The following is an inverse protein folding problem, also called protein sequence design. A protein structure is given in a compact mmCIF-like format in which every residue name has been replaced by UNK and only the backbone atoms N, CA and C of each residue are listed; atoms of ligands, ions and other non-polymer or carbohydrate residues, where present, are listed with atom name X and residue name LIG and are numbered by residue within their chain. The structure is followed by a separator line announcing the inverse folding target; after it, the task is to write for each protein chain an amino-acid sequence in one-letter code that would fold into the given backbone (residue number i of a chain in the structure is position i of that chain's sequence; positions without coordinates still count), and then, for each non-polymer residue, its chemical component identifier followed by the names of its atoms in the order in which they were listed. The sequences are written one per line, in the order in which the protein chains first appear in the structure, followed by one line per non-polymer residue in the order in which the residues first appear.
data_IF_893377374301
#
_entry.id   IF_893377374301
#
_cell.length_a   1.000
_cell.length_b   1.000
_cell.length_c   1.000
_cell.angle_alpha   90.00
_cell.angle_beta   90.00
_cell.angle_gamma   90.00
#
_symmetry.space_group_name_H-M   'P 1'
#
loop_
_entity.id
_entity.type
_entity.pdbx_description
1 polymer ?
#
# COMPACT_ATOMS: atom_id res chain seq x y z
N UNK A 1 56.54 -21.40 -40.33
CA UNK A 1 56.97 -22.18 -39.61
C UNK A 1 56.90 -21.76 -38.08
N UNK A 2 56.38 -22.33 -36.91
CA UNK A 2 55.37 -22.98 -36.82
C UNK A 2 54.55 -22.97 -35.13
N UNK A 3 53.88 -23.33 -35.71
CA UNK A 3 53.20 -24.02 -34.22
C UNK A 3 53.63 -25.65 -34.34
N UNK A 4 53.57 -26.10 -33.02
CA UNK A 4 52.24 -27.16 -32.79
C UNK A 4 52.36 -27.41 -31.00
N UNK A 5 51.28 -27.60 -30.31
CA UNK A 5 50.30 -28.52 -29.59
C UNK A 5 50.59 -28.51 -28.33
N UNK A 6 49.04 -27.80 -27.90
CA UNK A 6 48.55 -28.11 -26.24
C UNK A 6 49.09 -29.71 -25.65
N UNK A 7 48.52 -30.68 -24.58
CA UNK A 7 47.38 -29.78 -23.89
C UNK A 7 47.58 -29.86 -22.50
N UNK A 8 46.91 -29.47 -21.35
CA UNK A 8 46.40 -29.71 -20.21
C UNK A 8 45.07 -29.40 -19.83
N UNK A 9 44.15 -30.51 -19.21
CA UNK A 9 43.34 -30.38 -18.49
C UNK A 9 42.49 -29.84 -17.18
N UNK A 10 41.61 -29.02 -16.56
CA UNK A 10 41.37 -29.23 -15.27
C UNK A 10 40.18 -28.46 -14.91
N UNK A 11 39.12 -29.05 -15.38
CA UNK A 11 37.76 -28.33 -15.01
C UNK A 11 37.55 -28.69 -13.44
N UNK A 12 36.47 -28.63 -12.68
CA UNK A 12 36.03 -26.86 -12.11
C UNK A 12 36.35 -26.68 -10.88
N UNK A 13 36.43 -25.95 -10.14
CA UNK A 13 36.24 -25.52 -8.78
C UNK A 13 35.04 -26.02 -8.25
N UNK A 14 35.01 -26.83 -7.39
CA UNK A 14 34.03 -27.03 -6.06
C UNK A 14 34.45 -25.90 -5.26
N UNK A 15 32.79 -25.19 -4.63
CA UNK A 15 32.68 -24.68 -2.98
C UNK A 15 32.42 -26.30 -2.32
N UNK A 16 33.24 -25.88 -1.28
CA UNK A 16 33.65 -26.63 0.22
C UNK A 16 32.72 -26.23 0.86
N UNK A 17 31.67 -27.55 1.67
CA UNK A 17 31.25 -28.05 2.25
C UNK A 17 31.37 -27.29 3.47
N UNK A 18 30.26 -26.60 4.42
CA UNK A 18 30.44 -26.08 5.57
C UNK A 18 30.54 -27.25 6.55
N UNK A 19 31.23 -27.08 7.79
CA UNK A 19 31.03 -28.39 8.60
C UNK A 19 30.12 -27.73 9.55
N UNK A 20 29.63 -29.37 9.78
CA UNK A 20 28.47 -29.55 11.19
C UNK A 20 28.81 -29.43 12.58
N UNK A 21 28.06 -28.76 13.07
CA UNK A 21 28.02 -28.67 14.49
C UNK A 21 26.61 -27.95 15.09
N UNK A 22 25.66 -28.13 15.64
CA UNK A 22 25.49 -29.09 16.72
C UNK A 22 25.26 -28.35 18.08
N UNK A 23 24.32 -28.50 18.49
CA UNK A 23 23.77 -28.02 20.12
C UNK A 23 22.70 -26.79 19.92
N UNK A 24 21.62 -27.18 20.80
CA UNK A 24 20.81 -26.06 20.94
C UNK A 24 19.15 -25.69 20.27
N UNK A 25 18.23 -26.97 20.34
CA UNK A 25 16.69 -26.91 20.57
C UNK A 25 16.39 -26.48 21.62
N UNK A 26 15.85 -25.31 21.66
CA UNK A 26 15.06 -24.55 22.84
C UNK A 26 13.57 -26.01 22.72
N UNK A 27 13.61 -26.46 23.89
CA UNK A 27 12.34 -27.35 23.78
C UNK A 27 10.95 -26.48 23.70
N UNK A 28 10.22 -27.27 22.78
CA UNK A 28 8.85 -26.96 22.29
C UNK A 28 7.65 -26.87 23.37
N UNK A 29 7.02 -25.90 23.42
CA UNK A 29 6.02 -26.31 23.80
C UNK A 29 5.14 -27.04 23.36
N UNK A 30 4.86 -28.95 24.09
CA UNK A 30 3.83 -29.33 23.62
C UNK A 30 2.34 -29.20 23.17
N UNK A 31 2.22 -28.73 22.37
CA UNK A 31 0.37 -28.53 21.66
C UNK A 31 0.17 -30.51 21.76
N UNK A 32 -0.28 -30.15 22.46
CA UNK A 32 -1.86 -31.82 22.59
C UNK A 32 -2.48 -31.24 21.96
N UNK A 33 -2.76 -31.86 21.33
CA UNK A 33 -3.85 -32.25 20.35
C UNK A 33 -5.12 -31.90 21.15
N UNK A 34 -5.75 -31.43 21.11
CA UNK A 34 -7.08 -31.48 21.85
C UNK A 34 -8.26 -31.73 21.37
N UNK A 35 -8.60 -32.88 21.89
CA UNK A 35 -9.66 -33.86 21.83
C UNK A 35 -11.02 -32.85 21.66
N UNK A 36 -11.72 -33.19 21.05
CA UNK A 36 -13.18 -32.12 20.82
C UNK A 36 -13.81 -32.89 21.84
N UNK A 37 -14.00 -31.66 22.51
CA UNK A 37 -14.68 -31.19 24.01
C UNK A 37 -16.24 -32.00 23.54
N UNK A 38 -16.03 -33.02 24.83
CA UNK A 38 -17.25 -33.33 24.86
C UNK A 38 -18.63 -32.52 24.90
N UNK A 39 -20.07 -32.56 24.96
CA UNK A 39 -21.06 -31.84 25.51
C UNK A 39 -21.38 -32.20 26.46
N UNK A 40 -21.64 -30.92 27.25
CA UNK A 40 -21.60 -30.37 28.70
C UNK A 40 -23.06 -31.96 28.96
N UNK A 41 -22.69 -31.96 30.57
CA UNK A 41 -23.81 -32.54 30.95
C UNK A 41 -24.86 -32.13 31.23
N UNK A 42 -26.16 -32.85 30.52
CA UNK A 42 -27.25 -31.94 30.78
C UNK A 42 -27.63 -31.48 32.19
N UNK A 43 -28.05 -30.58 32.40
CA UNK A 43 -28.50 -29.92 33.55
C UNK A 43 -29.50 -30.33 34.08
N UNK A 44 -29.98 -30.89 35.33
CA UNK A 44 -31.35 -31.05 36.01
C UNK A 44 -32.56 -30.71 35.26
N UNK A 45 -33.23 -31.10 34.69
CA UNK A 45 -34.85 -30.95 33.78
C UNK A 45 -35.18 -30.19 35.08
N UNK A 46 -35.62 -28.81 34.25
CA UNK A 46 -37.18 -27.84 35.11
C UNK A 46 -38.10 -28.92 34.52
N UNK A 47 -38.93 -29.34 35.26
CA UNK A 47 -40.08 -30.13 35.31
C UNK A 47 -40.84 -29.04 35.29
N UNK A 48 -41.34 -28.81 34.13
CA UNK A 48 -42.57 -27.99 33.96
C UNK A 48 -44.01 -29.01 34.47
N UNK A 49 -44.87 -28.30 35.23
CA UNK A 49 -45.78 -29.37 36.23
C UNK A 49 -46.76 -30.17 35.46
N UNK A 50 -46.34 -31.78 35.60
CA UNK A 50 -46.82 -33.16 35.62
C UNK A 50 -48.11 -32.45 34.89
N UNK A 51 -48.42 -33.43 33.73
CA UNK A 51 -49.98 -33.15 32.90
C UNK A 51 -50.37 -34.18 34.21
N UNK A 52 -51.41 -33.01 34.90
CA UNK A 52 -52.04 -34.18 35.45
C UNK A 52 -53.27 -34.87 34.90
N UNK A 53 -53.18 -36.40 35.86
CA UNK A 53 -53.87 -37.47 35.17
C UNK A 53 -55.29 -36.88 35.23
N UNK A 54 -56.28 -36.74 34.35
CA UNK A 54 -57.83 -36.96 34.35
C UNK A 54 -58.31 -37.86 35.19
N UNK A 55 -58.60 -37.15 36.41
CA UNK A 55 -59.34 -38.37 37.36
C UNK A 55 -60.99 -38.65 36.60
N UNK A 56 -60.62 -39.95 36.38
CA UNK A 56 -62.19 -40.65 36.26
C UNK A 56 -63.39 -40.39 36.97
N UNK A 57 -64.22 -39.65 35.71
CA UNK A 57 -65.51 -38.59 36.35
C UNK A 57 -66.24 -40.26 36.93
N UNK A 58 -66.49 -40.06 38.03
CA UNK A 58 -67.43 -41.26 38.64
C UNK A 58 -69.20 -40.44 39.25
N UNK A 59 -70.13 -40.94 37.50
CA UNK A 59 -71.09 -40.55 38.15
C UNK A 59 -71.60 -41.07 39.63
N UNK A 60 -72.43 -39.75 39.81
CA UNK A 60 -73.25 -40.49 41.17
C UNK A 60 -74.78 -40.16 39.97
N UNK A 61 -75.07 -42.00 40.29
CA UNK A 61 -76.28 -41.83 40.49
C UNK A 61 -77.68 -41.21 41.06
N UNK A 62 -78.42 -39.76 40.30
CA UNK A 62 -79.68 -39.26 41.31
C UNK A 62 -80.53 -40.52 41.49
N UNK A 63 -81.19 -40.17 42.71
CA UNK A 63 -82.36 -40.95 43.36
C UNK A 63 -83.65 -40.62 43.05
N UNK A 64 -84.45 -41.70 42.45
CA UNK A 64 -85.70 -41.67 41.40
C UNK A 64 -86.52 -40.70 42.21
N UNK A 65 -87.17 -39.55 41.56
CA UNK A 65 -88.31 -38.59 41.60
C UNK A 65 -89.31 -38.27 40.01
N UNK A 66 -90.31 -38.11 40.83
CA UNK A 66 -90.97 -37.70 39.56
C UNK A 66 -90.74 -36.48 39.17
N UNK A 67 -91.00 -36.46 37.56
CA UNK A 67 -90.68 -35.69 36.83
C UNK A 67 -91.91 -34.37 36.97
N UNK A 68 -91.76 -33.79 36.76
CA UNK A 68 -92.73 -32.33 37.14
C UNK A 68 -92.12 -31.53 35.03
N UNK A 69 -93.27 -31.09 34.73
CA UNK A 69 -92.69 -30.61 33.18
C UNK A 69 -92.50 -29.15 33.07
N UNK A 70 -90.93 -29.08 32.81
CA UNK A 70 -90.26 -27.23 32.52
C UNK A 70 -90.65 -27.20 31.57
N UNK A 71 -91.33 -25.92 30.84
CA UNK A 71 -91.23 -25.09 29.68
C UNK A 71 -89.89 -25.11 28.95
N UNK A 72 -89.80 -25.08 28.05
CA UNK A 72 -88.67 -25.05 27.08
C UNK A 72 -88.09 -22.87 27.17
N UNK A 73 -87.15 -22.50 28.08
CA UNK A 73 -86.80 -21.49 27.90
C UNK A 73 -85.75 -21.28 26.77
N UNK A 74 -85.67 -20.20 25.81
CA UNK A 74 -84.82 -20.05 24.74
C UNK A 74 -83.43 -19.85 24.98
N UNK A 75 -82.57 -20.66 25.20
CA UNK A 75 -81.36 -19.91 25.77
C UNK A 75 -80.33 -19.73 24.51
N UNK A 76 -80.07 -18.42 24.11
CA UNK A 76 -79.08 -17.78 22.82
C UNK A 76 -77.91 -18.40 23.43
N UNK A 77 -77.27 -19.17 22.44
CA UNK A 77 -75.87 -19.30 22.14
C UNK A 77 -74.86 -17.89 21.91
N UNK A 78 -74.52 -17.43 22.98
CA UNK A 78 -73.46 -16.22 22.57
C UNK A 78 -72.05 -17.10 22.37
N UNK A 79 -72.16 -17.22 20.95
CA UNK A 79 -70.97 -17.43 20.67
C UNK A 79 -69.66 -16.60 20.57
N UNK A 80 -68.33 -17.72 20.98
CA UNK A 80 -67.08 -16.90 21.41
C UNK A 80 -66.83 -15.71 19.83
N UNK A 81 -66.17 -14.24 20.03
CA UNK A 81 -65.80 -13.65 19.35
C UNK A 81 -64.97 -14.33 18.12
N UNK A 82 -64.87 -14.00 17.16
CA UNK A 82 -64.10 -14.55 16.18
C UNK A 82 -62.33 -14.12 16.37
N UNK A 83 -61.70 -14.89 16.77
CA UNK A 83 -59.76 -14.15 16.68
C UNK A 83 -59.52 -13.39 15.43
N UNK A 84 -59.24 -12.08 16.00
CA UNK A 84 -58.55 -11.37 15.03
C UNK A 84 -57.16 -11.64 14.68
N UNK A 85 -57.28 -12.04 13.40
CA UNK A 85 -55.55 -12.67 12.95
C UNK A 85 -54.96 -11.29 13.27
N UNK A 86 -53.99 -11.17 14.27
CA UNK A 86 -52.92 -10.67 14.35
C UNK A 86 -51.61 -10.80 12.76
N UNK A 87 -51.82 -9.26 12.00
CA UNK A 87 -50.98 -9.89 10.56
C UNK A 87 -49.69 -9.38 11.26
N UNK A 88 -49.09 -10.63 10.87
CA UNK A 88 -47.49 -11.22 11.39
C UNK A 88 -46.35 -10.43 9.90
N UNK A 89 -47.01 -9.88 9.05
CA UNK A 89 -45.95 -9.17 7.61
C UNK A 89 -45.26 -8.13 7.74
N UNK A 90 -44.77 -8.01 9.10
CA UNK A 90 -44.29 -6.25 9.23
C UNK A 90 -42.73 -7.47 9.45
N UNK A 91 -42.43 -8.19 9.93
CA UNK A 91 -41.22 -8.92 10.41
C UNK A 91 -39.86 -9.24 9.17
N UNK A 92 -40.78 -9.64 8.08
CA UNK A 92 -39.59 -9.89 6.45
C UNK A 92 -39.50 -8.56 6.40
N UNK A 93 -40.15 -7.27 6.34
CA UNK A 93 -39.52 -5.97 5.79
C UNK A 93 -38.74 -5.71 6.31
N UNK A 94 -38.61 -5.50 7.93
CA UNK A 94 -37.53 -5.74 9.28
C UNK A 94 -35.83 -6.27 8.65
N UNK A 95 -36.37 -8.14 8.31
CA UNK A 95 -35.15 -8.28 8.26
C UNK A 95 -34.68 -8.33 6.68
N UNK A 96 -35.40 -7.72 5.48
CA UNK A 96 -34.43 -7.51 4.27
C UNK A 96 -33.84 -6.45 4.59
N UNK A 97 -34.69 -5.51 5.04
CA UNK A 97 -33.68 -4.40 5.61
C UNK A 97 -32.47 -4.32 5.93
N UNK A 98 -32.59 -4.97 7.72
CA UNK A 98 -30.96 -5.45 8.06
C UNK A 98 -30.49 -6.22 7.29
N UNK A 99 -30.41 -7.11 6.66
CA UNK A 99 -29.35 -7.66 5.27
C UNK A 99 -29.28 -6.91 4.54
N UNK A 100 -29.79 -5.71 3.84
CA UNK A 100 -29.39 -5.36 2.74
C UNK A 100 -29.13 -3.81 3.43
N UNK A 101 -28.58 -3.26 5.00
CA UNK A 101 -27.74 -2.50 5.45
C UNK A 101 -26.58 -3.22 5.65
N UNK A 102 -26.81 -4.65 6.29
CA UNK A 102 -25.14 -5.20 6.37
C UNK A 102 -24.67 -5.63 5.13
N UNK A 103 -25.13 -5.87 3.79
CA UNK A 103 -24.23 -6.04 2.74
C UNK A 103 -23.85 -4.78 2.50
N UNK A 104 -24.70 -3.39 2.41
CA UNK A 104 -23.97 -2.40 2.10
C UNK A 104 -22.99 -1.64 3.19
N UNK A 105 -22.78 -2.02 4.42
CA UNK A 105 -22.07 -2.03 5.44
C UNK A 105 -20.22 -2.66 5.06
N UNK A 106 -20.70 -3.72 4.56
CA UNK A 106 -19.80 -4.88 3.87
C UNK A 106 -19.25 -4.47 2.95
N UNK A 107 -19.85 -4.05 1.61
CA UNK A 107 -19.35 -3.02 0.93
C UNK A 107 -18.46 -2.20 0.80
N UNK A 108 -19.18 -1.25 1.75
CA UNK A 108 -18.16 0.36 2.12
C UNK A 108 -16.94 -0.20 3.38
N UNK A 109 -16.90 -1.11 3.99
CA UNK A 109 -15.77 -1.86 4.29
C UNK A 109 -15.02 -2.46 3.70
N UNK A 110 -15.38 -2.97 2.97
CA UNK A 110 -14.48 -3.45 1.74
C UNK A 110 -13.89 -2.74 0.77
N UNK A 111 -14.25 -2.12 0.19
CA UNK A 111 -14.31 -0.55 -0.31
C UNK A 111 -12.88 0.33 0.10
N UNK A 112 -12.62 0.22 1.45
CA UNK A 112 -11.62 1.12 2.25
C UNK A 112 -10.42 -0.10 2.86
N UNK A 113 -10.75 -1.10 2.96
CA UNK A 113 -9.55 -2.25 3.18
C UNK A 113 -8.62 -2.63 1.64
N UNK A 114 -9.52 -3.18 0.79
CA UNK A 114 -9.04 -3.41 -0.32
C UNK A 114 -7.72 -2.77 -0.87
N UNK A 115 -7.87 -1.19 -0.77
CA UNK A 115 -6.96 -0.55 -1.32
C UNK A 115 -5.14 -0.48 -0.15
N UNK A 116 -5.69 -0.69 0.97
CA UNK A 116 -4.09 -1.14 1.95
C UNK A 116 -3.73 -2.34 1.53
N UNK A 117 -4.44 -3.47 1.32
CA UNK A 117 -3.90 -4.56 0.61
C UNK A 117 -3.36 -4.79 -0.55
N UNK A 118 -3.73 -3.94 -1.95
CA UNK A 118 -2.94 -4.11 -2.61
C UNK A 118 -2.13 -3.45 -2.57
N UNK A 119 -2.00 -2.49 -2.16
CA UNK A 119 -0.55 -1.25 -1.82
C UNK A 119 0.40 -1.99 -1.29
N UNK A 120 0.06 -2.43 -0.46
CA UNK A 120 1.27 -3.88 0.31
C UNK A 120 1.49 -4.24 -0.75
N UNK A 121 1.24 -5.31 -1.85
CA UNK A 121 1.29 -6.41 -2.66
C UNK A 121 1.91 -5.32 -3.49
N UNK A 122 1.40 -4.65 -4.10
CA UNK A 122 2.68 -3.72 -5.23
C UNK A 122 3.80 -3.25 -4.95
N UNK A 123 4.00 -2.82 -3.50
CA UNK A 123 4.77 -2.11 -2.96
C UNK A 123 6.31 -3.53 -2.88
N UNK A 124 5.91 -4.43 -2.92
CA UNK A 124 6.43 -6.05 -2.55
C UNK A 124 7.19 -5.87 -4.39
N UNK A 125 6.07 -6.18 -5.41
CA UNK A 125 6.56 -6.33 -6.30
C UNK A 125 7.56 -5.28 -6.85
N UNK A 126 7.52 -4.22 -6.34
CA UNK A 126 8.25 -2.81 -7.37
C UNK A 126 9.79 -2.97 -6.00
N UNK A 127 9.45 -3.92 -5.26
CA UNK A 127 11.11 -3.56 -4.76
C UNK A 127 12.15 -4.26 -5.26
N UNK A 128 11.65 -5.38 -6.08
CA UNK A 128 12.65 -6.10 -6.67
C UNK A 128 12.72 -4.81 -8.14
N UNK A 129 12.23 -4.46 -8.54
CA UNK A 129 12.25 -3.59 -9.59
C UNK A 129 12.73 -2.30 -9.45
N UNK A 130 12.43 -1.90 -8.53
CA UNK A 130 13.48 -0.52 -8.14
C UNK A 130 14.46 -0.87 -7.08
N UNK A 131 14.97 -2.06 -7.02
CA UNK A 131 16.63 -2.62 -6.01
C UNK A 131 16.25 -1.55 -4.83
N UNK A 132 15.21 -1.69 -4.46
CA UNK A 132 15.00 -0.65 -2.79
C UNK A 132 15.49 -1.90 -1.41
N UNK A 133 16.04 -1.68 -0.71
CA UNK A 133 16.04 -2.46 0.71
C UNK A 133 15.16 -2.69 0.99
N UNK A 134 13.76 -1.97 0.62
CA UNK A 134 12.19 -2.17 1.56
C UNK A 134 11.51 -1.79 0.38
N UNK A 135 10.32 -2.32 1.00
CA UNK A 135 9.44 -2.29 -0.35
C UNK A 135 8.41 -1.18 -0.53
N UNK A 136 8.75 -0.49 -1.48
CA UNK A 136 8.13 1.04 -1.86
C UNK A 136 6.36 0.90 -1.05
N UNK A 137 6.28 2.23 -0.13
CA UNK A 137 4.80 2.48 -0.02
C UNK A 137 4.21 3.00 -0.74
N UNK A 138 2.71 2.17 -1.00
CA UNK A 138 2.24 2.46 -2.33
C UNK A 138 0.65 2.85 -2.22
N UNK A 139 0.02 3.73 -1.92
CA UNK A 139 -1.25 4.51 -1.30
C UNK A 139 -2.10 4.23 -2.66
N UNK A 140 -3.48 3.81 -2.81
CA UNK A 140 -4.59 3.92 -3.74
C UNK A 140 -5.54 5.26 -3.08
N UNK A 141 -5.99 5.93 -3.49
CA UNK A 141 -7.00 7.19 -3.34
C UNK A 141 -8.08 6.68 -4.15
N UNK A 142 -9.29 7.13 -4.10
CA UNK A 142 -10.37 7.69 -4.41
C UNK A 142 -11.60 6.77 -3.92
N UNK A 143 -13.00 7.48 -4.13
CA UNK A 143 -14.25 6.25 -3.88
C UNK A 143 -14.78 5.82 -5.17
N UNK A 144 -15.78 4.97 -5.08
CA UNK A 144 -15.55 3.77 -4.64
C UNK A 144 -14.20 3.33 -5.48
N UNK A 145 -13.43 2.48 -4.47
CA UNK A 145 -12.13 1.67 -4.92
C UNK A 145 -12.37 0.60 -5.65
N UNK A 146 -13.52 -0.26 -5.14
CA UNK A 146 -13.50 -1.75 -5.96
C UNK A 146 -14.04 -1.31 -7.21
N UNK A 147 -14.62 -0.34 -7.48
CA UNK A 147 -14.73 -0.02 -9.41
C UNK A 147 -13.60 0.32 -9.95
N UNK A 148 -12.94 1.16 -9.38
CA UNK A 148 -11.26 0.99 -9.56
C UNK A 148 -10.86 0.15 -9.88
N UNK A 149 -10.45 -0.92 -9.12
CA UNK A 149 -9.64 -2.59 -9.39
C UNK A 149 -10.45 -2.81 -10.28
N UNK A 150 -11.76 -3.12 -10.48
CA UNK A 150 -12.35 -3.87 -11.76
C UNK A 150 -12.46 -3.17 -12.85
N UNK A 151 -12.21 -1.99 -13.08
CA UNK A 151 -11.79 -1.51 -14.23
C UNK A 151 -10.69 -1.22 -14.67
N UNK A 152 -9.31 -1.40 -13.56
CA UNK A 152 -8.15 -1.62 -13.72
C UNK A 152 -7.83 0.05 -14.10
N UNK A 153 -8.52 1.00 -13.72
CA UNK A 153 -8.36 2.43 -13.80
C UNK A 153 -8.52 3.20 -12.77
N UNK A 154 -7.32 3.45 -11.75
CA UNK A 154 -6.77 4.17 -10.42
C UNK A 154 -6.72 5.74 -10.54
N UNK A 155 -7.65 5.97 -10.07
CA UNK A 155 -7.86 8.19 -9.64
C UNK A 155 -6.60 8.41 -9.61
N UNK A 156 -5.90 7.84 -8.64
CA UNK A 156 -5.26 8.56 -7.67
C UNK A 156 -3.76 7.52 -6.97
N UNK A 157 -2.55 7.38 -7.29
CA UNK A 157 -2.03 6.45 -6.58
C UNK A 157 -0.36 7.25 -6.04
N UNK A 158 -0.57 7.33 -5.05
CA UNK A 158 1.12 7.88 -4.36
C UNK A 158 1.91 6.68 -3.91
N UNK A 159 3.08 6.96 -4.71
CA UNK A 159 4.69 5.88 -4.41
C UNK A 159 5.49 6.46 -3.88
N UNK A 160 6.39 5.87 -3.05
CA UNK A 160 7.13 6.35 -1.75
C UNK A 160 8.21 5.37 -1.68
N UNK A 161 9.37 5.57 -2.26
CA UNK A 161 11.02 4.76 -2.27
C UNK A 161 11.75 5.10 -1.66
N UNK A 162 12.47 4.35 -0.85
CA UNK A 162 13.43 5.21 -0.34
C UNK A 162 15.07 4.32 -0.95
N UNK A 163 16.17 4.74 -0.80
CA UNK A 163 17.03 4.23 -1.11
C UNK A 163 17.07 3.32 -2.52
N UNK A 164 16.22 4.07 -3.64
CA UNK A 164 16.76 3.59 -5.09
C UNK A 164 17.87 3.70 -5.62
N UNK A 165 18.11 2.08 -6.05
CA UNK A 165 19.74 2.04 -6.82
C UNK A 165 18.70 2.25 -8.58
N UNK A 166 19.30 3.33 -8.66
CA UNK A 166 19.77 3.16 -10.67
C UNK A 166 20.82 2.93 -11.13
N UNK A 167 20.47 1.91 -11.97
CA UNK A 167 22.19 1.86 -12.92
C UNK A 167 22.20 2.52 -14.15
N UNK A 168 20.76 3.18 -14.67
CA UNK A 168 20.70 4.57 -15.48
C UNK A 168 21.30 5.36 -15.30
N UNK A 169 22.04 6.42 -14.10
CA UNK A 169 22.59 7.00 -13.70
C UNK A 169 24.03 6.94 -13.82
N UNK A 170 25.34 7.62 -13.67
CA UNK A 170 26.24 7.39 -13.75
C UNK A 170 27.08 7.50 -12.49
N UNK A 171 27.52 5.89 -12.33
CA UNK A 171 28.07 5.23 -11.64
C UNK A 171 27.24 4.51 -10.08
N UNK A 172 26.17 4.10 -10.50
CA UNK A 172 25.04 3.49 -9.77
C UNK A 172 25.00 3.87 -8.76
N UNK A 173 23.59 5.26 -8.74
CA UNK A 173 23.73 5.89 -7.88
C UNK A 173 22.43 5.78 -6.61
N UNK A 174 22.64 5.83 -5.79
CA UNK A 174 21.48 5.71 -4.48
C UNK A 174 20.94 6.67 -4.57
N UNK A 175 19.70 7.02 -5.30
CA UNK A 175 18.64 7.90 -4.54
C UNK A 175 17.55 8.09 -3.09
N UNK A 176 18.03 8.30 -1.87
CA UNK A 176 17.72 8.59 -0.84
C UNK A 176 16.14 8.53 -0.48
N UNK A 177 15.40 9.20 -1.56
CA UNK A 177 13.53 9.21 -1.66
C UNK A 177 13.06 9.79 -2.97
N UNK A 178 12.53 8.81 -3.70
CA UNK A 178 11.31 9.18 -4.68
C UNK A 178 9.79 9.06 -3.74
N UNK A 179 9.02 10.48 -4.79
CA UNK A 179 7.81 9.78 -4.36
C UNK A 179 7.43 10.50 -5.74
N UNK A 180 6.20 10.02 -5.86
CA UNK A 180 5.39 10.37 -6.76
C UNK A 180 3.87 9.82 -7.00
N UNK A 181 3.15 11.06 -7.58
CA UNK A 181 1.86 11.54 -7.35
C UNK A 181 1.00 11.13 -8.29
N UNK A 182 0.58 9.70 -9.15
CA UNK A 182 0.21 9.68 -10.14
C UNK A 182 -1.08 9.87 -10.47
N UNK A 183 -1.89 10.78 -11.28
CA UNK A 183 -3.02 10.54 -11.39
C UNK A 183 -3.45 9.94 -12.97
N UNK A 184 -4.75 9.29 -12.62
CA UNK A 184 -5.55 8.57 -13.50
C UNK A 184 -5.26 7.49 -14.51
N UNK A 185 -4.28 6.54 -13.25
CA UNK A 185 -3.33 5.23 -13.76
C UNK A 185 -4.07 4.03 -14.46
N UNK A 186 -4.26 3.90 -15.43
CA UNK A 186 -4.76 2.84 -16.27
C UNK A 186 -3.62 1.58 -16.63
N UNK A 187 -4.31 0.53 -16.16
CA UNK A 187 -3.00 -0.68 -16.04
C UNK A 187 -3.69 -1.65 -17.38
N UNK A 188 -3.25 -1.87 -18.36
CA UNK A 188 -3.43 -2.84 -19.30
C UNK A 188 -2.50 -4.49 -19.37
N UNK A 189 -2.89 -5.36 -20.15
CA UNK A 189 -1.84 -6.50 -19.79
C UNK A 189 -0.43 -6.33 -20.18
N UNK A 190 0.29 -5.04 -21.06
CA UNK A 190 1.65 -4.61 -21.41
C UNK A 190 1.85 -3.40 -21.03
N UNK A 191 1.28 -2.65 -20.83
CA UNK A 191 1.26 -1.60 -20.49
C UNK A 191 0.51 -0.90 -19.29
N UNK A 192 1.13 0.72 -18.73
CA UNK A 192 0.73 1.13 -17.66
C UNK A 192 0.81 2.86 -18.05
N UNK A 193 -0.23 3.37 -18.33
CA UNK A 193 -0.65 4.56 -18.81
C UNK A 193 -0.87 5.67 -17.72
N UNK A 194 -0.44 6.62 -17.33
CA UNK A 194 -0.67 7.67 -16.48
C UNK A 194 -0.94 9.35 -16.88
N UNK A 195 -2.13 9.94 -17.08
CA UNK A 195 -2.27 10.93 -17.25
C UNK A 195 -1.61 12.11 -17.35
N UNK A 196 -1.47 11.74 -15.73
CA UNK A 196 0.13 12.78 -15.28
C UNK A 196 0.64 12.56 -13.77
N UNK A 197 1.78 12.93 -13.54
CA UNK A 197 2.50 12.78 -12.05
C UNK A 197 3.09 13.49 -11.64
N UNK A 198 3.33 14.15 -10.61
CA UNK A 198 4.51 14.69 -9.82
C UNK A 198 4.72 14.10 -9.04
N UNK A 199 6.10 14.51 -9.41
CA UNK A 199 7.24 13.37 -8.58
C UNK A 199 8.50 14.30 -8.08
N UNK A 200 9.14 13.77 -6.87
CA UNK A 200 10.23 14.36 -6.64
C UNK A 200 11.34 13.63 -6.03
N UNK A 201 12.46 13.73 -6.43
CA UNK A 201 13.87 12.87 -5.40
C UNK A 201 14.38 13.49 -5.02
N UNK A 202 15.31 13.16 -3.82
CA UNK A 202 15.77 13.38 -2.74
C UNK A 202 17.49 12.30 -2.90
N UNK A 203 18.43 13.19 -3.54
CA UNK A 203 19.81 12.87 -3.68
C UNK A 203 20.50 13.22 -2.08
N UNK A 204 21.47 12.53 -1.97
CA UNK A 204 22.39 12.62 -0.96
C UNK A 204 23.53 13.66 -1.76
N UNK A 205 24.15 14.43 -0.44
CA UNK A 205 25.81 14.48 -1.42
C UNK A 205 26.54 14.30 -1.69
N UNK A 206 26.77 12.86 -1.13
CA UNK A 206 27.54 11.83 -2.26
C UNK A 206 27.14 11.40 -3.11
N UNK A 207 25.85 11.21 -3.84
CA UNK A 207 25.32 11.10 -5.20
C UNK A 207 25.63 11.98 -5.57
N UNK A 208 25.29 13.76 -5.37
CA UNK A 208 25.48 14.99 -5.77
C UNK A 208 26.72 14.92 -6.27
N UNK A 209 28.11 14.31 -5.53
CA UNK A 209 29.10 14.65 -5.43
C UNK A 209 29.50 13.46 -6.92
N UNK A 210 28.79 11.99 -7.01
CA UNK A 210 29.12 11.38 -7.81
C UNK A 210 28.97 11.49 -9.24
N UNK A 211 27.14 12.27 -9.54
CA UNK A 211 27.14 12.77 -10.34
C UNK A 211 27.52 13.96 -11.12
N UNK A 212 28.17 15.17 -10.70
CA UNK A 212 28.89 16.06 -11.06
C UNK A 212 30.49 15.59 -10.84
N UNK A 213 30.74 14.53 -10.57
CA UNK A 213 32.46 14.26 -10.20
C UNK A 213 33.16 14.99 -9.45
N UNK A 214 32.47 15.97 -8.74
CA UNK A 214 32.97 16.66 -7.94
C UNK A 214 33.10 16.79 -6.74
N UNK A 215 33.61 16.86 -5.16
CA UNK A 215 32.76 16.85 -3.71
C UNK A 215 31.90 18.08 -3.64
N UNK A 216 30.47 17.91 -3.32
CA UNK A 216 29.33 19.00 -3.16
C UNK A 216 29.28 19.02 -2.07
N UNK A 217 28.85 20.32 -1.31
CA UNK A 217 28.07 19.77 0.18
C UNK A 217 27.45 21.07 -0.16
N UNK A 218 26.29 21.16 1.04
CA UNK A 218 25.88 22.19 1.50
C UNK A 218 26.88 23.89 2.03
N UNK A 219 25.99 24.74 1.20
CA UNK A 219 26.30 26.09 1.49
C UNK A 219 25.84 26.69 2.31
N UNK A 220 24.61 26.38 2.74
CA UNK A 220 23.44 27.32 3.92
C UNK A 220 22.71 28.21 2.72
N UNK A 221 21.45 28.72 3.22
CA UNK A 221 20.89 29.49 1.76
C UNK A 221 20.33 28.97 0.34
N UNK A 222 20.06 27.77 0.74
CA UNK A 222 19.85 26.75 -0.99
C UNK A 222 20.85 27.24 -1.84
N UNK A 223 21.67 26.84 -0.96
CA UNK A 223 23.05 26.60 -1.87
C UNK A 223 23.98 25.69 -1.81
N UNK A 224 24.91 25.49 -3.13
CA UNK A 224 25.73 24.15 -2.30
C UNK A 224 27.58 24.73 -2.73
N UNK A 225 28.25 24.48 -1.59
CA UNK A 225 29.50 24.56 -2.25
C UNK A 225 30.25 23.16 -2.57
N UNK A 226 30.87 23.50 -4.25
CA UNK A 226 31.66 22.54 -5.11
C UNK A 226 33.00 23.11 -4.90
N UNK A 227 33.63 21.68 -4.47
CA UNK A 227 34.88 21.81 -4.26
C UNK A 227 35.78 21.57 -5.65
N UNK A 228 36.62 22.69 -6.10
CA UNK A 228 37.14 22.20 -7.34
C UNK A 228 38.91 21.71 -7.20
N UNK A 229 39.62 21.75 -8.26
CA UNK A 229 41.12 21.49 -7.96
C UNK A 229 41.61 22.82 -7.21
N UNK A 230 42.68 22.33 -6.70
CA UNK A 230 44.09 23.21 -6.30
C UNK A 230 43.36 23.93 -4.98
N UNK A 231 42.41 23.34 -3.95
CA UNK A 231 41.68 24.09 -2.80
C UNK A 231 40.89 25.46 -3.67
N UNK A 232 40.10 25.21 -4.58
CA UNK A 232 39.01 26.36 -5.31
C UNK A 232 38.06 25.58 -5.11
N UNK A 233 37.13 26.40 -4.17
CA UNK A 233 35.40 26.07 -4.21
C UNK A 233 35.40 27.14 -4.86
N UNK A 234 33.63 26.54 -5.19
CA UNK A 234 32.45 27.92 -5.86
C UNK A 234 30.96 27.25 -4.71
N UNK A 235 30.59 28.77 -4.64
CA UNK A 235 29.31 28.30 -3.90
C UNK A 235 28.13 28.98 -4.92
N UNK A 236 26.85 28.24 -4.93
CA UNK A 236 26.18 28.39 -6.11
C UNK A 236 24.74 28.20 -5.55
N UNK A 237 23.72 29.27 -6.37
CA UNK A 237 22.19 28.50 -6.05
C UNK A 237 22.10 27.50 -7.14
N UNK A 238 21.15 26.19 -7.04
CA UNK A 238 21.21 25.36 -8.31
C UNK A 238 19.40 26.20 -8.47
N UNK A 239 19.40 25.61 -10.04
CA UNK A 239 18.19 26.22 -10.46
C UNK A 239 17.58 25.25 -11.83
N UNK A 240 16.47 25.20 -12.32
CA UNK A 240 16.30 24.95 -13.78
C UNK A 240 15.45 25.80 -14.42
N UNK A 241 16.10 25.48 -15.61
CA UNK A 241 15.34 26.16 -17.33
C UNK A 241 14.68 25.32 -17.39
N UNK A 242 13.19 26.10 -16.98
CA UNK A 242 11.97 24.89 -17.84
C UNK A 242 11.96 25.24 -19.15
N UNK A 243 12.98 25.98 -19.97
CA UNK A 243 12.52 26.07 -20.86
C UNK A 243 13.76 24.69 -21.95
N UNK A 244 14.79 25.15 -21.29
CA UNK A 244 15.85 24.35 -22.13
C UNK A 244 15.92 22.86 -21.31
N UNK A 245 15.03 22.86 -20.50
CA UNK A 245 15.01 21.61 -19.49
C UNK A 245 16.27 20.96 -18.81
N UNK A 246 17.37 22.32 -18.43
CA UNK A 246 18.39 21.88 -17.64
C UNK A 246 18.39 22.35 -16.43
N UNK A 247 19.70 21.89 -15.79
CA UNK A 247 20.09 22.25 -14.55
C UNK A 247 20.87 23.81 -15.02
N UNK A 248 20.57 24.54 -13.89
CA UNK A 248 21.12 25.97 -13.89
C UNK A 248 21.85 26.03 -12.94
N UNK A 249 23.24 27.01 -12.56
CA UNK A 249 23.60 27.55 -11.20
C UNK A 249 23.77 29.39 -11.79
N UNK A 250 23.75 29.93 -10.67
CA UNK A 250 23.05 31.22 -10.53
C UNK A 250 23.97 31.77 -9.18
N UNK A 251 23.78 33.00 -9.24
CA UNK A 251 24.53 33.53 -8.05
C UNK A 251 26.36 33.15 -7.49
N UNK A 252 26.52 32.49 -8.58
CA UNK A 252 28.21 32.21 -8.55
C UNK A 252 29.00 32.37 -7.76
N UNK A 253 29.70 32.22 -6.44
CA UNK A 253 30.85 33.26 -5.83
C UNK A 253 32.37 32.32 -5.59
N UNK A 254 33.10 32.51 -6.04
CA UNK A 254 34.76 31.77 -5.89
C UNK A 254 35.03 32.20 -4.52
N UNK A 255 35.47 30.67 -4.20
CA UNK A 255 35.93 30.72 -2.76
C UNK A 255 37.29 30.71 -3.28
N UNK A 256 38.09 31.63 -3.79
CA UNK A 256 39.29 31.04 -3.40
C UNK A 256 40.21 31.78 -2.43
N UNK A 257 41.60 30.52 -2.06
CA UNK A 257 41.93 31.50 -0.79
C UNK A 257 43.36 32.06 -1.22
N UNK A 258 43.47 31.86 -2.64
CA UNK A 258 44.98 32.49 -3.28
C UNK A 258 44.96 33.13 -4.55
N UNK A 259 43.57 33.42 -5.77
CA UNK A 259 43.60 34.12 -6.07
C UNK A 259 42.39 35.21 -6.66
N UNK A 260 42.82 36.88 -6.18
CA UNK A 260 41.69 37.62 -6.93
C UNK A 260 42.40 38.08 -8.79
N UNK A 261 41.40 37.51 -9.53
CA UNK A 261 41.27 38.02 -10.87
C UNK A 261 40.99 37.31 -12.13
N UNK A 262 41.27 36.19 -11.36
CA UNK A 262 41.02 34.61 -12.98
C UNK A 262 39.58 34.61 -12.62
N UNK A 263 38.50 35.02 -11.90
CA UNK A 263 37.18 34.16 -11.54
C UNK A 263 36.39 34.44 -12.45
N UNK A 264 36.03 35.77 -13.36
CA UNK A 264 34.99 35.64 -14.00
C UNK A 264 34.82 34.78 -15.14
N UNK A 265 35.99 34.61 -16.22
CA UNK A 265 36.13 33.73 -17.08
C UNK A 265 36.10 32.28 -16.97
N UNK A 266 36.66 31.81 -15.47
CA UNK A 266 36.83 30.38 -15.46
C UNK A 266 35.10 30.07 -15.21
N UNK A 267 34.53 30.77 -13.83
CA UNK A 267 33.44 30.61 -13.84
C UNK A 267 32.08 29.87 -14.83
N UNK A 268 32.49 30.81 -15.86
CA UNK A 268 31.47 30.51 -16.69
C UNK A 268 31.86 28.99 -17.70
N UNK A 269 33.33 29.16 -17.72
CA UNK A 269 33.59 27.22 -18.48
C UNK A 269 33.34 26.06 -17.41
N UNK A 270 33.42 26.37 -16.16
CA UNK A 270 32.91 25.77 -14.82
C UNK A 270 31.79 25.29 -14.98
N UNK A 271 30.87 26.26 -15.12
CA UNK A 271 29.43 25.97 -15.15
C UNK A 271 29.04 25.48 -15.87
N UNK A 272 29.48 25.49 -17.16
CA UNK A 272 29.12 24.78 -18.21
C UNK A 272 29.58 23.47 -18.76
N UNK A 273 30.16 23.07 -17.98
CA UNK A 273 30.99 21.46 -17.90
C UNK A 273 30.80 21.08 -16.70
N UNK A 274 29.85 21.20 -15.67
CA UNK A 274 29.63 20.74 -14.47
C UNK A 274 28.37 19.84 -14.09
N UNK A 275 27.55 19.95 -15.22
CA UNK A 275 26.00 19.57 -15.41
C UNK A 275 26.11 18.43 -16.49
N UNK A 276 25.84 17.28 -15.85
CA UNK A 276 25.54 16.60 -17.14
C UNK A 276 24.33 16.85 -17.99
N UNK A 277 24.13 16.23 -19.29
CA UNK A 277 22.72 16.24 -19.88
C UNK A 277 21.67 15.42 -19.07
N UNK A 278 20.49 15.70 -19.09
CA UNK A 278 19.61 15.15 -18.02
C UNK A 278 19.11 14.25 -19.28
N UNK A 279 19.01 13.05 -19.49
CA UNK A 279 17.94 12.16 -20.35
C UNK A 279 16.98 12.11 -19.52
N UNK A 280 16.07 13.14 -19.43
CA UNK A 280 14.18 12.54 -18.83
C UNK A 280 13.31 11.62 -20.03
N UNK A 281 12.98 10.61 -19.40
CA UNK A 281 11.90 10.04 -20.66
C UNK A 281 10.88 11.00 -21.28
N UNK A 282 10.28 10.92 -22.31
CA UNK A 282 9.86 11.60 -22.97
C UNK A 282 8.10 11.60 -21.94
N UNK A 283 7.79 13.07 -21.83
CA UNK A 283 6.22 13.56 -20.98
C UNK A 283 7.26 13.81 -19.75
N UNK A 284 8.48 13.44 -19.05
CA UNK A 284 8.94 14.33 -18.26
C UNK A 284 9.34 15.60 -18.26
N UNK A 285 9.19 16.60 -17.46
CA UNK A 285 9.79 17.71 -17.22
C UNK A 285 10.22 17.90 -15.73
N UNK A 286 11.43 18.44 -15.67
CA UNK A 286 11.64 19.25 -14.28
C UNK A 286 10.96 20.87 -14.26
N UNK A 287 10.54 20.50 -12.98
CA UNK A 287 9.74 22.08 -12.52
C UNK A 287 11.01 22.73 -11.30
N UNK A 288 11.52 22.38 -10.52
CA UNK A 288 12.70 22.49 -9.68
C UNK A 288 13.60 21.83 -9.23
N UNK A 289 14.48 22.86 -8.05
CA UNK A 289 15.41 22.19 -7.75
C UNK A 289 15.44 22.90 -6.04
N UNK A 290 15.53 22.04 -5.07
CA UNK A 290 15.69 22.65 -3.97
C UNK A 290 16.57 21.83 -3.17
N UNK A 291 17.89 22.57 -2.84
CA UNK A 291 19.02 22.23 -1.81
C UNK A 291 19.03 22.49 -0.54
N UNK A 292 18.71 21.18 0.55
CA UNK A 292 19.03 21.36 1.72
C UNK A 292 19.81 21.19 2.44
N UNK A 293 20.07 20.65 3.96
CA UNK A 293 20.89 20.49 4.36
C UNK A 293 21.17 19.04 4.53
N UNK A 294 19.72 17.78 3.89
CA UNK A 294 19.40 16.58 3.64
C UNK A 294 19.75 16.21 2.52
N UNK A 295 20.09 17.07 1.61
CA UNK A 295 20.42 17.00 0.08
C UNK A 295 19.81 17.34 -0.87
N UNK A 296 20.01 17.33 -2.57
CA UNK A 296 19.12 17.95 -2.97
C UNK A 296 18.01 17.10 -3.53
N UNK A 297 17.10 18.29 -3.56
CA UNK A 297 15.17 17.72 -3.73
C UNK A 297 15.65 18.28 -5.00
N UNK A 298 15.55 17.20 -6.26
CA UNK A 298 14.79 17.35 -7.87
C UNK A 298 13.38 17.50 -8.06
N UNK A 299 12.71 18.40 -8.10
CA UNK A 299 11.40 18.38 -8.66
C UNK A 299 10.47 18.07 -10.31
N UNK A 300 9.74 17.22 -10.87
CA UNK A 300 9.19 17.00 -11.81
C UNK A 300 7.92 17.05 -12.12
N UNK A 301 7.14 17.10 -12.85
CA UNK A 301 5.90 16.78 -13.46
C UNK A 301 6.13 15.66 -14.75
N UNK A 302 4.67 14.86 -15.46
CA UNK A 302 5.03 13.69 -16.10
C UNK A 302 3.04 14.51 -16.74
N UNK A 303 3.01 14.57 -17.96
CA UNK A 303 1.86 14.08 -18.77
C UNK A 303 1.85 13.11 -19.61
N UNK A 304 1.03 12.16 -20.27
CA UNK A 304 0.71 11.28 -20.89
C UNK A 304 1.57 10.28 -20.77
N UNK A 305 2.28 9.75 -19.29
CA UNK A 305 3.39 8.67 -19.44
C UNK A 305 2.68 7.34 -19.83
N UNK A 306 3.64 6.64 -20.53
CA UNK A 306 3.53 5.07 -20.83
C UNK A 306 4.69 4.24 -20.65
N UNK A 307 4.56 3.48 -19.37
CA UNK A 307 5.32 2.18 -19.12
C UNK A 307 5.22 1.00 -19.61
N UNK A 308 6.07 0.41 -19.72
CA UNK A 308 5.98 -1.39 -20.27
C UNK A 308 5.51 -1.91 -18.52
N UNK A 309 4.75 -2.81 -18.62
CA UNK A 309 4.37 -3.60 -17.80
C UNK A 309 5.42 -4.90 -17.24
#
# INVERSE_FOLDING_TARGET
MSDPTGPEDSSPWRPADPPGEGMGQPAGPSFQHGQPAAPPPGGPGIEGPASQATAPIHWAQPPDGPSTPVEPTMVVPIGPPPAAKVPQRRRRGLVIGIVVVVVLAALVAADRITPIVLGRSVGHSLQSELGTSTAPQVRFDGFPFLNQLATKNFREVEVTAHDVTSQQLPGAITVRTVTADLHGVTVSDNQIKIDSADGSALLDYQAVSTLVGHTVSYAGDNKIKINLLAGVAITASVGVDQQEQQVVLSDVKLDSANTPGFANQLVERIVNSLLPALSLPTGIRLTGIQVGDDGVRVQGTGENLTMPR
#
